data_IF_035504635085
#
_entry.id   IF_035504635085
#
_cell.length_a   1.000
_cell.length_b   1.000
_cell.length_c   1.000
_cell.angle_alpha   90.00
_cell.angle_beta   90.00
_cell.angle_gamma   90.00
#
_symmetry.space_group_name_H-M   'P 1'
#
loop_
_entity.id
_entity.type
_entity.pdbx_description
1 polymer ?
#
# COMPACT_ATOMS: atom_id res chain seq x y z
N UNK A 1 52.66 -21.00 -24.53
CA UNK A 1 53.26 -20.14 -25.13
C UNK A 1 51.46 -19.15 -25.39
N UNK A 2 50.95 -18.83 -24.34
CA UNK A 2 50.12 -17.61 -23.67
C UNK A 2 48.58 -17.70 -24.72
N UNK A 3 47.82 -18.09 -23.66
CA UNK A 3 46.18 -18.28 -24.11
C UNK A 3 45.47 -16.93 -23.74
N UNK A 4 45.40 -15.93 -24.52
CA UNK A 4 44.29 -14.84 -24.39
C UNK A 4 43.42 -14.83 -23.96
N UNK A 5 42.73 -14.50 -22.67
CA UNK A 5 41.45 -14.75 -22.42
C UNK A 5 40.81 -13.14 -22.79
N UNK A 6 39.97 -13.10 -23.61
CA UNK A 6 38.87 -11.81 -23.59
C UNK A 6 38.25 -11.95 -22.77
N UNK A 7 37.93 -10.77 -21.74
CA UNK A 7 36.84 -10.29 -21.15
C UNK A 7 35.66 -10.17 -21.67
N UNK A 8 34.25 -10.68 -21.87
CA UNK A 8 33.46 -10.49 -22.59
C UNK A 8 31.93 -10.04 -21.52
N UNK A 9 32.32 -8.27 -20.91
CA UNK A 9 31.55 -7.41 -20.09
C UNK A 9 29.93 -7.52 -20.79
N UNK A 10 29.13 -8.07 -19.81
CA UNK A 10 27.97 -8.34 -19.95
C UNK A 10 27.22 -7.10 -19.44
N UNK A 11 26.60 -6.45 -20.08
CA UNK A 11 25.84 -5.02 -19.47
C UNK A 11 24.72 -5.88 -18.71
N UNK A 12 24.75 -5.74 -17.60
CA UNK A 12 23.24 -5.83 -16.55
C UNK A 12 22.49 -4.50 -17.17
N UNK A 13 21.43 -4.84 -17.71
CA UNK A 13 20.07 -3.48 -18.25
C UNK A 13 19.02 -4.27 -16.49
N UNK A 14 19.07 -3.29 -15.87
CA UNK A 14 18.09 -3.39 -15.00
C UNK A 14 16.19 -3.39 -15.40
N UNK A 15 15.99 -4.35 -15.68
CA UNK A 15 14.28 -3.54 -15.73
C UNK A 15 13.82 -3.24 -14.35
N UNK A 16 13.05 -2.35 -14.46
CA UNK A 16 12.43 -1.64 -12.97
C UNK A 16 11.20 -2.86 -13.15
N UNK A 17 10.96 -3.52 -12.09
CA UNK A 17 9.64 -3.83 -11.91
C UNK A 17 8.78 -2.55 -11.15
N UNK A 18 7.55 -2.35 -11.62
CA UNK A 18 6.87 -1.22 -11.36
C UNK A 18 6.01 -2.35 -10.65
N UNK A 19 6.03 -2.00 -9.26
CA UNK A 19 5.26 -2.73 -8.08
C UNK A 19 4.15 -1.70 -8.46
N UNK A 20 2.72 -1.79 -9.08
CA UNK A 20 1.58 -1.10 -8.74
C UNK A 20 0.82 -1.45 -7.69
N UNK A 21 0.57 -0.39 -6.44
CA UNK A 21 -0.18 -0.63 -5.51
C UNK A 21 -1.59 -1.26 -5.85
N UNK A 22 -1.98 -2.29 -4.86
CA UNK A 22 -3.29 -2.76 -4.98
C UNK A 22 -4.29 -1.62 -4.24
N UNK A 23 -5.64 -1.13 -5.14
CA UNK A 23 -5.98 0.04 -4.43
C UNK A 23 -7.78 -0.32 -4.43
N UNK A 24 -8.68 -0.40 -2.91
CA UNK A 24 -9.33 -0.50 -3.08
C UNK A 24 -10.74 1.27 -3.06
N UNK A 25 -11.53 1.48 -3.74
CA UNK A 25 -12.35 2.57 -3.19
C UNK A 25 -13.36 2.40 -2.77
N UNK A 26 -13.76 2.78 -1.65
CA UNK A 26 -15.88 2.92 -0.73
C UNK A 26 -15.54 3.92 0.35
N UNK A 27 -16.96 3.56 1.06
CA UNK A 27 -17.36 3.79 2.38
C UNK A 27 -16.94 3.03 3.19
N UNK A 28 -16.25 4.13 4.49
CA UNK A 28 -15.66 2.92 5.49
C UNK A 28 -17.47 2.81 5.92
N UNK A 29 -17.17 1.41 6.19
CA UNK A 29 -18.27 0.29 7.05
C UNK A 29 -17.80 0.36 8.71
N UNK A 30 -16.58 -0.16 9.14
CA UNK A 30 -16.52 0.27 10.44
C UNK A 30 -14.69 1.16 10.63
N UNK A 31 -14.40 1.46 11.85
CA UNK A 31 -13.07 1.68 12.26
C UNK A 31 -13.26 0.83 13.88
N UNK A 32 -12.27 0.60 13.53
CA UNK A 32 -11.47 -0.55 15.42
C UNK A 32 -10.50 0.34 15.86
N UNK A 33 -10.53 1.46 16.56
CA UNK A 33 -9.40 1.99 17.09
C UNK A 33 -8.49 1.11 18.08
N UNK A 34 -8.92 0.25 18.65
CA UNK A 34 -8.17 -1.17 19.38
C UNK A 34 -7.01 -1.73 18.77
N UNK A 35 -7.77 -2.38 17.28
CA UNK A 35 -6.96 -2.86 16.39
C UNK A 35 -6.34 -2.54 15.46
N UNK A 36 -7.00 -1.10 15.49
CA UNK A 36 -6.08 -0.31 14.33
C UNK A 36 -6.37 -0.57 12.72
N UNK A 37 -8.01 -0.93 12.42
CA UNK A 37 -8.73 -1.48 11.46
C UNK A 37 -9.45 -0.50 10.93
N UNK A 38 -9.53 -0.29 9.93
CA UNK A 38 -10.71 -0.26 9.08
C UNK A 38 -11.73 -0.95 8.26
N UNK A 39 -12.49 -0.89 8.01
CA UNK A 39 -13.50 -1.91 6.69
C UNK A 39 -13.46 -1.12 5.53
N UNK A 40 -13.57 -1.46 4.43
CA UNK A 40 -14.13 -0.76 3.30
C UNK A 40 -14.34 -1.89 2.30
N UNK A 41 -15.57 -1.68 1.66
CA UNK A 41 -16.17 -3.28 0.85
C UNK A 41 -15.98 -4.34 1.03
N UNK A 42 -16.23 -4.72 2.32
CA UNK A 42 -16.36 -5.88 3.49
C UNK A 42 -15.04 -6.34 3.25
N UNK A 43 -13.46 -5.39 2.93
CA UNK A 43 -12.22 -6.01 3.21
C UNK A 43 -11.94 -4.69 4.68
N UNK A 44 -10.83 -5.90 5.38
CA UNK A 44 -10.52 -5.15 6.48
C UNK A 44 -8.77 -5.07 6.57
N UNK A 45 -8.50 -3.78 6.85
CA UNK A 45 -7.56 -3.18 6.38
C UNK A 45 -6.60 -2.90 8.03
N UNK A 46 -5.05 -3.47 7.61
CA UNK A 46 -4.51 -2.90 9.24
C UNK A 46 -3.78 -2.08 8.59
N UNK A 47 -3.86 -0.83 9.77
CA UNK A 47 -3.53 0.23 9.55
C UNK A 47 -2.06 0.83 10.92
N UNK A 48 -0.99 1.32 10.14
CA UNK A 48 0.28 1.20 11.20
C UNK A 48 0.72 2.94 10.93
N UNK A 49 1.49 2.75 11.74
CA UNK A 49 1.92 4.25 11.67
C UNK A 49 3.06 4.25 10.47
N UNK A 50 2.97 3.57 9.35
CA UNK A 50 3.66 3.48 8.17
C UNK A 50 2.43 4.09 6.71
N UNK A 51 1.07 4.21 7.89
CA UNK A 51 0.21 4.53 6.20
C UNK A 51 0.24 5.95 6.33
N UNK A 52 0.30 6.68 5.01
CA UNK A 52 0.27 7.47 4.95
C UNK A 52 -1.16 8.41 4.29
N UNK A 53 -1.42 9.31 4.52
CA UNK A 53 -2.94 9.73 4.59
C UNK A 53 -2.74 11.46 4.05
N UNK A 54 -3.78 11.55 3.09
CA UNK A 54 -3.92 12.77 2.39
C UNK A 54 -5.32 12.90 2.46
N UNK A 55 -5.53 14.04 1.52
CA UNK A 55 -7.21 14.68 1.16
C UNK A 55 -7.99 15.28 2.49
N UNK A 56 -7.04 15.70 3.75
CA UNK A 56 -7.29 15.82 4.98
C UNK A 56 -7.35 15.62 6.09
N UNK A 57 -7.39 13.91 5.42
CA UNK A 57 -6.67 12.91 6.61
C UNK A 57 -5.28 12.83 6.83
N UNK A 58 -5.12 13.26 8.29
CA UNK A 58 -3.99 13.33 8.56
C UNK A 58 -3.46 11.97 9.71
N UNK A 59 -4.19 10.97 10.06
CA UNK A 59 -4.20 10.34 11.16
C UNK A 59 -4.76 9.28 11.26
N UNK A 60 -5.12 7.76 11.80
CA UNK A 60 -6.12 6.92 11.70
C UNK A 60 -7.27 7.92 12.47
N UNK A 61 -7.17 8.72 13.98
CA UNK A 61 -8.43 8.71 14.64
C UNK A 61 -9.12 9.59 13.24
N UNK A 62 -8.59 10.29 12.18
CA UNK A 62 -9.39 11.63 11.43
C UNK A 62 -10.57 10.52 10.81
N UNK A 63 -10.24 8.99 10.59
CA UNK A 63 -11.24 7.93 10.24
C UNK A 63 -12.75 7.74 10.58
N UNK A 64 -13.55 8.24 10.10
CA UNK A 64 -14.95 7.86 10.51
C UNK A 64 -15.79 7.37 9.40
N UNK A 65 -16.99 6.24 10.02
CA UNK A 65 -17.39 5.29 8.95
C UNK A 65 -18.81 6.56 7.97
N UNK A 66 -18.59 6.12 6.71
CA UNK A 66 -19.40 6.93 6.08
C UNK A 66 -18.47 7.77 5.47
N UNK A 67 -17.66 8.07 5.39
CA UNK A 67 -16.09 8.68 4.62
C UNK A 67 -15.96 7.83 3.24
N UNK A 68 -16.12 8.31 2.11
CA UNK A 68 -15.50 7.43 1.10
C UNK A 68 -14.01 7.75 0.93
N UNK A 69 -13.52 6.83 0.87
CA UNK A 69 -11.96 6.98 0.83
C UNK A 69 -11.50 5.48 -0.41
N UNK A 70 -10.00 5.95 -0.75
CA UNK A 70 -9.15 5.22 -1.63
C UNK A 70 -8.13 4.51 -0.67
N UNK A 71 -8.34 3.50 -0.17
CA UNK A 71 -7.48 2.85 0.20
C UNK A 71 -6.21 1.81 -0.81
N UNK A 72 -5.10 2.40 -0.47
CA UNK A 72 -3.95 1.63 -0.72
C UNK A 72 -3.43 0.72 -0.10
N UNK A 73 -2.96 -0.85 -0.35
CA UNK A 73 -2.57 -1.51 0.07
C UNK A 73 -1.18 -2.35 -0.54
N UNK A 74 -0.86 -3.59 0.42
CA UNK A 74 -0.14 -4.75 -0.14
C UNK A 74 -0.94 -6.08 1.14
N UNK A 75 -0.94 -7.04 0.28
CA UNK A 75 -0.97 -8.22 1.10
C UNK A 75 -0.26 -8.77 1.15
N UNK A 76 -0.25 -9.19 2.77
CA UNK A 76 0.72 -10.10 3.40
C UNK A 76 0.98 -10.82 4.16
N UNK A 77 0.99 -11.99 4.02
CA UNK A 77 0.97 -12.93 5.43
C UNK A 77 -1.02 -13.10 5.74
N UNK A 78 -1.10 -13.04 4.81
CA UNK A 78 -3.05 -13.46 4.47
C UNK A 78 -3.62 -11.96 5.01
N UNK A 79 -3.11 -10.56 5.34
CA UNK A 79 -3.25 -9.22 5.60
C UNK A 79 -3.02 -8.43 5.02
N UNK A 80 -4.31 -7.53 4.32
CA UNK A 80 -4.33 -6.71 3.78
C UNK A 80 -4.06 -5.32 4.75
N UNK A 81 -2.68 -4.92 4.50
CA UNK A 81 -1.65 -3.93 5.26
C UNK A 81 -1.73 -2.47 4.42
N UNK A 82 -2.86 -1.90 4.90
CA UNK A 82 -2.85 -0.25 4.67
C UNK A 82 -1.38 0.81 4.29
N UNK A 83 -1.14 1.19 3.04
CA UNK A 83 0.21 1.71 2.87
C UNK A 83 -0.50 3.20 2.56
N UNK A 84 -1.85 3.54 2.01
CA UNK A 84 -1.85 4.85 2.22
C UNK A 84 -3.67 5.12 1.89
N UNK A 85 -3.90 5.92 2.48
CA UNK A 85 -5.95 6.05 2.77
C UNK A 85 -5.85 7.84 2.46
N UNK A 86 -6.18 7.94 1.10
CA UNK A 86 -6.72 9.44 0.87
C UNK A 86 -8.77 9.66 1.13
N UNK A 87 -8.90 10.18 1.38
CA UNK A 87 -10.37 11.05 1.52
C UNK A 87 -10.86 11.74 -0.01
N UNK A 88 -11.86 10.61 -0.59
CA UNK A 88 -12.86 11.16 -1.48
C UNK A 88 -13.69 11.91 -1.33
N UNK A 89 -14.42 12.73 -2.60
CA UNK A 89 -15.66 13.85 -2.64
C UNK A 89 -16.84 13.24 -2.86
#
# INVERSE_FOLDING_TARGET
>A
MKLRTRLATIALSTFAVTAHANEVEGHIEAVDPTNRTLMVQGITFEVSDRTDYDDGLRRFEDLEVGQRVEVDFEYRDGRHIATEIELED
#
